data_IF_804018013068
#
_entry.id   IF_804018013068
#
_cell.length_a   1.000
_cell.length_b   1.000
_cell.length_c   1.000
_cell.angle_alpha   90.00
_cell.angle_beta   90.00
_cell.angle_gamma   90.00
#
_symmetry.space_group_name_H-M   'P 1'
#
loop_
_entity.id
_entity.type
_entity.pdbx_description
1 polymer ?
#
# COMPACT_ATOMS: atom_id res chain seq x y z
N UNK A 1 10.96 4.97 -14.48
CA UNK A 1 11.68 3.74 -14.65
C UNK A 1 12.33 3.02 -15.48
N UNK A 2 11.87 2.81 -16.54
CA UNK A 2 12.24 2.37 -18.07
C UNK A 2 12.63 0.75 -18.23
N UNK A 3 13.19 0.13 -18.83
CA UNK A 3 13.25 -1.43 -18.50
C UNK A 3 12.97 -2.06 -17.24
N UNK A 4 13.31 -2.02 -15.92
CA UNK A 4 12.64 -2.92 -14.87
C UNK A 4 11.06 -2.61 -14.42
N UNK A 5 10.76 -1.76 -14.80
CA UNK A 5 9.24 -0.78 -14.68
C UNK A 5 8.40 -1.93 -15.91
N UNK A 6 9.28 -2.26 -17.21
CA UNK A 6 8.18 -3.02 -18.04
C UNK A 6 8.58 -4.12 -17.65
N UNK A 7 9.44 -4.77 -16.91
CA UNK A 7 9.22 -5.92 -16.34
C UNK A 7 8.71 -6.46 -15.51
N UNK A 8 8.02 -5.52 -14.32
CA UNK A 8 7.21 -6.04 -13.05
C UNK A 8 5.99 -5.92 -13.65
N UNK A 9 5.66 -4.81 -14.53
CA UNK A 9 4.35 -5.02 -15.26
C UNK A 9 4.59 -6.23 -16.18
N UNK A 10 5.28 -6.77 -17.33
CA UNK A 10 5.41 -7.75 -17.56
C UNK A 10 4.52 -9.25 -16.81
N UNK A 11 5.59 -9.00 -15.50
CA UNK A 11 5.66 -10.31 -14.51
C UNK A 11 3.61 -10.62 -13.98
N UNK A 12 3.37 -9.47 -13.77
CA UNK A 12 1.92 -9.08 -13.27
C UNK A 12 1.60 -9.37 -14.57
N UNK A 13 1.47 -9.30 -15.28
CA UNK A 13 0.41 -9.83 -16.93
C UNK A 13 0.50 -11.04 -16.69
N UNK A 14 1.57 -11.46 -16.73
CA UNK A 14 1.30 -12.63 -17.05
C UNK A 14 0.87 -13.85 -15.46
N UNK A 15 1.57 -13.07 -14.50
CA UNK A 15 0.44 -14.08 -13.20
C UNK A 15 -1.24 -13.73 -13.17
N UNK A 16 -2.09 -12.34 -13.63
CA UNK A 16 -3.22 -12.40 -14.00
C UNK A 16 -3.38 -13.28 -15.41
N UNK A 17 -2.88 -13.23 -16.13
CA UNK A 17 -3.38 -14.19 -17.24
C UNK A 17 -3.19 -15.72 -16.56
N UNK A 18 -2.50 -15.92 -16.54
CA UNK A 18 -2.29 -17.54 -15.76
C UNK A 18 -3.56 -17.96 -14.51
N UNK A 19 -3.91 -16.92 -14.09
CA UNK A 19 -4.94 -17.32 -12.53
C UNK A 19 -6.55 -16.65 -13.47
N UNK A 20 -6.14 -16.31 -14.79
CA UNK A 20 -7.50 -16.05 -15.41
C UNK A 20 -8.21 -14.44 -15.00
N UNK A 21 -7.48 -13.64 -14.57
CA UNK A 21 -7.99 -12.34 -13.76
C UNK A 21 -7.63 -10.76 -14.90
N UNK A 22 -8.47 -10.74 -14.90
CA UNK A 22 -8.72 -9.35 -16.30
C UNK A 22 -7.19 -8.33 -15.30
N UNK A 23 -6.32 -7.60 -16.47
CA UNK A 23 -5.03 -7.19 -15.75
C UNK A 23 -5.08 -5.61 -16.67
N UNK A 24 -4.84 -4.57 -15.86
CA UNK A 24 -5.24 -3.38 -16.67
C UNK A 24 -3.64 -2.75 -16.27
N UNK A 25 -2.80 -2.21 -17.42
CA UNK A 25 -1.76 -1.57 -17.25
C UNK A 25 -1.87 -0.19 -17.40
N UNK A 26 -1.17 0.70 -16.26
CA UNK A 26 -1.46 1.99 -16.80
C UNK A 26 -0.08 2.54 -16.92
N UNK A 27 0.46 3.39 -18.19
CA UNK A 27 1.40 4.37 -17.96
C UNK A 27 1.41 5.72 -18.15
N UNK A 28 2.24 5.84 -16.36
CA UNK A 28 2.29 7.55 -16.45
C UNK A 28 3.56 8.31 -16.16
N UNK A 29 3.34 9.54 -16.75
CA UNK A 29 4.45 10.33 -16.53
C UNK A 29 4.63 11.19 -15.05
N UNK A 30 5.64 10.01 -14.29
CA UNK A 30 5.59 11.05 -12.65
C UNK A 30 6.86 11.67 -13.41
N UNK A 31 7.66 12.23 -13.88
CA UNK A 31 8.77 13.09 -14.04
C UNK A 31 7.91 14.25 -14.30
N UNK A 32 7.37 14.41 -15.31
CA UNK A 32 6.27 15.69 -15.93
C UNK A 32 5.53 15.89 -15.06
N UNK A 33 4.67 15.20 -14.43
CA UNK A 33 3.68 15.19 -13.30
C UNK A 33 4.23 16.20 -11.77
N UNK A 34 5.47 15.74 -11.61
CA UNK A 34 6.04 16.03 -10.55
C UNK A 34 7.00 17.80 -10.64
N UNK A 35 7.36 17.89 -11.98
CA UNK A 35 7.47 18.97 -12.60
C UNK A 35 6.59 19.78 -12.12
N UNK A 36 5.25 20.08 -13.10
CA UNK A 36 4.24 20.61 -13.30
C UNK A 36 3.62 21.08 -11.79
N UNK A 37 3.54 19.97 -11.25
CA UNK A 37 2.91 20.73 -9.71
C UNK A 37 3.46 20.85 -8.41
N UNK A 38 5.16 21.00 -8.70
CA UNK A 38 5.98 21.10 -7.70
C UNK A 38 6.01 20.20 -6.71
N UNK A 39 5.98 19.10 -6.87
CA UNK A 39 6.02 17.90 -5.95
C UNK A 39 7.05 16.98 -6.09
N UNK A 40 7.57 16.02 -5.09
CA UNK A 40 8.56 15.08 -4.74
C UNK A 40 7.97 13.99 -5.88
N UNK A 41 9.13 13.36 -6.44
CA UNK A 41 8.36 12.02 -7.38
C UNK A 41 7.67 11.08 -6.54
N UNK A 42 8.06 11.00 -4.92
CA UNK A 42 7.66 9.72 -4.74
C UNK A 42 5.81 10.15 -4.59
N UNK A 43 5.35 11.26 -4.23
CA UNK A 43 4.15 12.19 -4.13
C UNK A 43 3.49 12.45 -4.99
N UNK A 44 4.15 12.41 -6.50
CA UNK A 44 3.27 12.55 -7.79
C UNK A 44 3.14 11.03 -8.35
N UNK A 45 4.23 9.88 -7.83
CA UNK A 45 3.29 8.98 -8.28
C UNK A 45 2.86 8.01 -7.40
N UNK A 46 2.72 8.39 -6.27
CA UNK A 46 1.57 8.40 -5.16
C UNK A 46 0.21 8.93 -5.98
N UNK A 47 0.39 9.99 -5.85
CA UNK A 47 -0.91 10.97 -6.24
C UNK A 47 -1.43 9.72 -7.96
N UNK A 48 -0.96 9.86 -8.82
CA UNK A 48 -0.69 9.45 -10.10
C UNK A 48 -1.54 7.86 -10.35
N UNK A 49 -1.16 7.04 -8.96
CA UNK A 49 -1.47 5.57 -8.76
C UNK A 49 -3.24 5.58 -8.61
N UNK A 50 -3.23 6.81 -7.49
CA UNK A 50 -4.65 6.97 -6.79
C UNK A 50 -5.79 7.33 -8.25
N UNK A 51 -5.32 7.80 -8.45
CA UNK A 51 -6.43 8.92 -9.62
C UNK A 51 -6.53 7.50 -10.90
N UNK A 52 -5.40 6.95 -11.21
CA UNK A 52 -5.28 5.69 -12.40
C UNK A 52 -6.63 4.64 -11.84
N UNK A 53 -6.20 4.09 -10.58
CA UNK A 53 -7.43 3.00 -10.14
C UNK A 53 -8.78 3.80 -9.47
N UNK A 54 -8.62 4.89 -9.23
CA UNK A 54 -9.85 5.70 -8.72
C UNK A 54 -10.97 5.43 -10.32
N UNK A 55 -10.21 6.06 -11.85
CA UNK A 55 -10.61 5.86 -13.09
C UNK A 55 -10.93 4.43 -13.14
N UNK A 56 -10.37 3.45 -12.55
CA UNK A 56 -10.93 2.22 -13.69
C UNK A 56 -11.84 1.53 -12.48
N UNK A 57 -11.63 1.80 -11.27
CA UNK A 57 -12.63 1.58 -10.45
C UNK A 57 -14.66 2.32 -10.72
N UNK A 58 -14.74 3.80 -11.17
CA UNK A 58 -15.61 4.66 -11.85
C UNK A 58 -15.57 3.57 -13.14
N UNK A 59 -15.16 3.75 -14.14
CA UNK A 59 -15.61 2.57 -14.97
C UNK A 59 -16.16 1.63 -15.21
N UNK A 60 -15.59 0.58 -14.09
CA UNK A 60 -16.27 -0.56 -13.75
C UNK A 60 -17.68 -0.40 -13.32
N UNK A 61 -17.31 0.44 -12.51
CA UNK A 61 -18.91 0.47 -11.47
C UNK A 61 -19.63 1.11 -12.51
N UNK A 62 -19.64 1.76 -13.59
CA UNK A 62 -20.58 2.29 -14.45
C UNK A 62 -20.61 1.46 -15.86
N UNK A 63 -19.91 0.52 -15.76
CA UNK A 63 -20.25 -0.46 -16.62
C UNK A 63 -21.26 -1.70 -16.16
N UNK A 64 -21.17 -1.79 -14.81
CA UNK A 64 -21.70 -3.05 -13.58
C UNK A 64 -23.27 -2.32 -13.69
N UNK A 65 -23.60 -1.18 -13.52
CA UNK A 65 -24.86 -0.76 -13.39
C UNK A 65 -25.48 -0.53 -14.69
N UNK A 66 -24.86 -0.33 -15.89
CA UNK A 66 -25.60 -0.37 -17.23
C UNK A 66 -25.94 -1.99 -17.53
N UNK A 67 -25.62 -2.70 -16.71
CA UNK A 67 -26.06 -4.23 -17.11
C UNK A 67 -27.08 -4.51 -15.84
N UNK A 68 -27.55 -3.62 -14.85
CA UNK A 68 -29.00 -4.00 -14.00
C UNK A 68 -28.11 -4.32 -12.83
N UNK A 69 -27.00 -4.12 -12.82
CA UNK A 69 -26.16 -4.96 -11.33
C UNK A 69 -25.97 -3.30 -10.45
N UNK A 70 -25.84 -4.12 -8.65
CA UNK A 70 -25.48 -2.98 -8.00
C UNK A 70 -24.24 -3.22 -6.96
N UNK A 71 -23.35 -3.98 -7.40
CA UNK A 71 -22.18 -4.19 -6.89
C UNK A 71 -21.78 -3.09 -6.72
N UNK A 72 -20.81 -3.05 -5.37
CA UNK A 72 -20.01 -2.07 -5.21
C UNK A 72 -18.56 -2.60 -5.13
N UNK A 73 -17.60 -1.60 -6.03
CA UNK A 73 -16.29 -2.01 -6.11
C UNK A 73 -15.68 -1.41 -4.84
N UNK A 74 -14.67 -2.05 -4.79
CA UNK A 74 -13.63 -2.33 -3.68
C UNK A 74 -12.12 -2.50 -4.03
N UNK A 75 -11.47 -1.63 -3.76
CA UNK A 75 -9.86 -1.64 -4.20
C UNK A 75 -9.33 -2.40 -2.90
N UNK A 76 -8.62 -3.69 -3.31
CA UNK A 76 -7.71 -4.34 -2.42
C UNK A 76 -6.25 -3.54 -2.90
N UNK A 77 -5.40 -3.14 -1.66
CA UNK A 77 -4.19 -3.33 -1.85
C UNK A 77 -3.40 -3.74 -0.61
N UNK A 78 -2.49 -4.15 -1.25
CA UNK A 78 -1.11 -5.42 -0.67
C UNK A 78 -0.18 -4.55 0.65
N UNK A 79 -1.14 -3.92 1.43
CA UNK A 79 -0.14 -3.50 2.92
C UNK A 79 0.16 -4.04 3.94
N UNK A 80 0.72 -4.79 4.02
CA UNK A 80 1.27 -5.48 5.16
C UNK A 80 1.53 -4.86 6.78
N UNK A 81 2.02 -5.65 7.46
CA UNK A 81 2.34 -5.21 9.21
C UNK A 81 3.14 -4.31 8.90
N UNK A 82 4.48 -4.56 8.68
CA UNK A 82 5.53 -3.78 8.38
C UNK A 82 5.23 -2.23 7.67
N UNK A 83 4.50 -2.04 6.56
CA UNK A 83 4.16 -1.11 6.06
C UNK A 83 3.53 -0.37 7.07
N UNK A 84 2.29 -1.15 8.07
CA UNK A 84 1.79 0.16 8.80
C UNK A 84 3.00 0.61 10.24
N UNK A 85 3.45 -0.08 10.31
CA UNK A 85 4.41 0.05 11.54
C UNK A 85 5.33 1.23 11.16
N UNK A 86 5.98 1.26 9.43
CA UNK A 86 6.50 2.62 9.08
C UNK A 86 5.49 3.15 9.15
N UNK A 87 4.62 3.52 8.90
CA UNK A 87 3.43 4.80 8.70
C UNK A 87 3.37 5.23 10.01
N UNK A 88 2.96 4.10 11.44
CA UNK A 88 2.93 4.76 12.65
C UNK A 88 4.24 5.85 13.21
N UNK A 89 5.65 4.81 12.92
CA UNK A 89 6.73 5.33 13.00
C UNK A 89 6.82 7.06 12.67
N UNK A 90 6.79 6.52 10.92
CA UNK A 90 6.77 8.18 10.03
C UNK A 90 5.90 8.94 10.97
N UNK A 91 5.15 8.97 10.99
CA UNK A 91 3.65 9.80 12.12
C UNK A 91 4.26 10.46 12.97
N UNK A 92 4.65 9.41 13.93
CA UNK A 92 5.10 9.90 15.37
C UNK A 92 6.20 10.96 15.05
N UNK A 93 7.33 10.60 13.76
CA UNK A 93 8.46 11.47 13.26
C UNK A 93 8.06 12.79 13.55
N UNK A 94 7.01 12.75 12.76
CA UNK A 94 6.34 14.11 12.07
C UNK A 94 5.46 14.84 13.49
N UNK A 95 5.45 14.37 14.56
CA UNK A 95 4.73 14.98 15.79
C UNK A 95 3.22 14.66 15.44
N UNK A 96 2.62 13.81 14.84
CA UNK A 96 1.17 13.29 14.82
C UNK A 96 0.58 13.44 16.15
N UNK A 97 -1.04 13.81 15.94
CA UNK A 97 -1.28 13.47 16.97
C UNK A 97 -2.25 11.81 17.03
N UNK A 98 -3.13 11.35 17.83
CA UNK A 98 -3.59 10.08 17.86
C UNK A 98 -4.02 9.32 16.83
N UNK A 99 -4.65 10.59 15.87
CA UNK A 99 -5.05 10.22 14.55
C UNK A 99 -4.05 9.82 13.76
N UNK A 100 -3.28 10.52 13.49
CA UNK A 100 -2.02 9.88 12.45
C UNK A 100 -1.29 8.72 13.46
N UNK A 101 -0.63 8.31 14.61
CA UNK A 101 -0.12 7.40 15.02
C UNK A 101 -1.13 5.75 15.30
N UNK A 102 -2.79 6.40 14.82
CA UNK A 102 -3.50 5.01 14.70
C UNK A 102 -3.43 4.34 13.50
N UNK A 103 -2.25 4.76 12.82
CA UNK A 103 -1.78 3.79 11.35
C UNK A 103 -2.65 3.84 10.39
N UNK A 104 -2.98 2.44 9.42
CA UNK A 104 -3.35 2.41 8.59
C UNK A 104 -4.90 1.71 9.14
N UNK A 105 -6.14 1.95 8.71
CA UNK A 105 -7.20 1.70 8.84
C UNK A 105 -7.45 0.21 8.15
N UNK A 106 -8.06 -0.94 8.20
CA UNK A 106 -8.18 -2.05 7.43
C UNK A 106 -9.09 -1.68 6.17
N UNK A 107 -10.34 -0.70 6.62
CA UNK A 107 -11.30 -0.23 5.67
C UNK A 107 -10.84 1.36 5.45
N UNK A 108 -10.74 2.10 4.44
CA UNK A 108 -10.50 3.56 4.06
C UNK A 108 -11.87 3.84 2.91
N UNK A 109 -12.43 5.06 3.02
CA UNK A 109 -13.00 5.55 2.37
C UNK A 109 -12.12 6.61 1.57
N UNK A 110 -12.05 6.76 0.33
CA UNK A 110 -11.27 8.30 -0.26
C UNK A 110 -12.03 8.45 -1.66
N UNK A 111 -12.55 9.35 -1.77
CA UNK A 111 -12.79 10.02 -3.04
C UNK A 111 -14.05 9.42 -3.95
N UNK A 112 -14.95 8.83 -2.80
CA UNK A 112 -16.00 7.55 -2.64
C UNK A 112 -16.09 6.36 -3.22
N UNK A 113 -14.20 6.02 -3.18
CA UNK A 113 -13.94 4.94 -3.45
C UNK A 113 -13.54 3.92 -2.42
N UNK A 114 -14.15 2.56 -1.95
CA UNK A 114 -13.86 1.66 -0.93
C UNK A 114 -12.33 1.44 -0.87
N UNK A 115 -11.27 1.11 0.26
CA UNK A 115 -9.98 0.59 0.00
C UNK A 115 -10.03 -0.17 0.87
N UNK A 116 -9.70 -1.58 0.99
CA UNK A 116 -9.57 -2.74 1.61
C UNK A 116 -8.19 -3.16 1.86
N UNK A 117 -7.63 -3.69 2.78
CA UNK A 117 -5.76 -3.88 2.93
C UNK A 117 -5.91 -5.07 4.11
N UNK A 118 -6.80 -6.49 3.32
CA UNK A 118 -6.41 -7.48 3.33
C UNK A 118 -5.29 -8.21 4.19
N UNK A 119 -4.47 -7.74 3.86
CA UNK A 119 -2.67 -8.18 4.02
C UNK A 119 -2.42 -7.56 5.60
N UNK A 120 -3.19 -6.74 6.40
CA UNK A 120 -2.66 -5.65 7.20
C UNK A 120 -1.83 -6.04 8.09
N UNK A 121 -2.78 -7.18 8.80
CA UNK A 121 -2.82 -8.02 9.66
C UNK A 121 -1.66 -9.46 9.88
N UNK A 122 -0.76 -9.25 8.35
CA UNK A 122 0.34 -10.58 7.57
C UNK A 122 1.38 -9.62 7.74
N UNK A 123 2.81 -10.25 8.25
CA UNK A 123 4.13 -10.64 8.37
C UNK A 123 4.20 -10.67 6.95
N UNK A 124 5.20 -9.58 5.96
CA UNK A 124 5.91 -9.98 5.28
C UNK A 124 6.76 -10.92 4.50
N UNK A 125 7.18 -12.01 6.34
CA UNK A 125 7.69 -12.95 6.20
C UNK A 125 6.47 -14.41 5.95
N UNK A 126 5.41 -13.77 6.72
CA UNK A 126 4.23 -15.17 6.13
C UNK A 126 3.16 -14.84 4.98
N UNK A 127 3.34 -13.81 4.32
CA UNK A 127 3.01 -13.48 3.15
C UNK A 127 4.31 -14.66 1.83
N UNK A 128 5.58 -14.36 2.20
CA UNK A 128 6.74 -14.91 1.32
C UNK A 128 6.82 -16.50 1.52
N UNK A 129 6.60 -16.80 2.82
CA UNK A 129 6.23 -18.26 2.97
C UNK A 129 4.63 -18.63 2.20
N UNK A 130 3.85 -18.27 2.44
CA UNK A 130 3.01 -18.50 1.39
C UNK A 130 3.17 -18.76 -0.11
N UNK A 131 3.28 -17.92 -0.56
CA UNK A 131 4.03 -17.81 -1.97
C UNK A 131 5.18 -18.79 -2.40
N UNK A 132 5.55 -18.86 -1.44
CA UNK A 132 6.84 -20.26 -1.30
C UNK A 132 5.85 -21.61 -1.24
N UNK A 133 5.01 -21.68 -0.67
CA UNK A 133 4.17 -23.29 -0.34
C UNK A 133 3.40 -23.42 -1.67
N UNK A 134 3.04 -22.61 -2.05
CA UNK A 134 2.29 -22.05 -3.81
C UNK A 134 2.92 -22.34 -4.95
N UNK A 135 4.31 -22.47 -4.82
CA UNK A 135 4.86 -21.92 -5.84
C UNK A 135 5.10 -21.23 -7.13
N UNK A 136 4.65 -19.67 -5.77
CA UNK A 136 4.07 -18.49 -6.98
C UNK A 136 5.69 -17.93 -6.34
N UNK A 137 6.07 -17.48 -7.56
CA UNK A 137 7.38 -16.51 -7.66
C UNK A 137 6.44 -15.07 -7.32
N UNK A 138 7.46 -13.79 -6.93
CA UNK A 138 7.21 -12.82 -7.15
C UNK A 138 8.83 -12.17 -7.24
N UNK A 139 8.36 -10.48 -7.74
CA UNK A 139 9.65 -9.31 -7.68
C UNK A 139 9.81 -8.77 -6.84
N UNK A 140 11.17 -8.23 -6.32
CA UNK A 140 11.53 -7.41 -5.34
C UNK A 140 11.87 -6.13 -5.99
N UNK A 141 11.43 -4.96 -5.95
CA UNK A 141 11.93 -3.97 -6.32
C UNK A 141 12.75 -3.77 -6.21
N UNK A 142 14.21 -3.16 -7.25
CA UNK A 142 15.24 -2.79 -6.48
C UNK A 142 15.68 -1.52 -5.78
N UNK A 143 14.19 0.17 -5.93
CA UNK A 143 14.47 0.51 -5.30
C UNK A 143 13.97 0.72 -3.94
N UNK A 144 13.57 -0.39 -3.57
CA UNK A 144 13.32 -0.92 -2.11
C UNK A 144 14.80 -0.65 -1.27
N UNK A 145 15.75 -0.52 -1.57
CA UNK A 145 17.27 -0.06 -1.31
C UNK A 145 17.89 1.47 -1.36
N UNK A 146 17.27 1.88 -1.89
CA UNK A 146 17.10 3.23 -2.05
C UNK A 146 16.68 4.03 -0.28
N UNK A 147 17.84 4.50 0.61
CA UNK A 147 17.53 4.99 1.40
C UNK A 147 17.66 6.32 1.60
N UNK A 148 17.45 7.06 0.22
CA UNK A 148 17.21 8.72 0.56
C UNK A 148 15.81 9.06 0.68
N UNK A 149 15.28 7.90 0.58
CA UNK A 149 13.90 8.20 1.00
C UNK A 149 13.49 7.82 2.28
N UNK A 150 12.65 8.78 2.75
CA UNK A 150 12.85 8.49 5.00
C UNK A 150 12.01 6.98 4.99
N UNK A 151 11.16 6.74 4.14
CA UNK A 151 10.57 5.61 4.65
C UNK A 151 11.64 4.13 4.42
N UNK A 152 12.14 4.57 3.69
CA UNK A 152 13.11 3.21 3.05
C UNK A 152 14.27 2.92 4.16
N UNK A 153 14.97 4.48 5.13
CA UNK A 153 15.92 4.52 6.44
C UNK A 153 15.15 4.06 7.03
N UNK A 154 14.05 3.99 7.55
CA UNK A 154 12.80 3.27 8.63
C UNK A 154 13.14 2.39 8.34
N UNK A 155 13.03 1.54 7.46
CA UNK A 155 13.37 -0.29 7.30
C UNK A 155 14.07 -0.55 7.09
N UNK A 156 15.49 0.06 6.57
CA UNK A 156 16.81 -0.58 6.63
C UNK A 156 17.52 0.08 7.32
N UNK A 157 17.82 1.01 8.53
CA UNK A 157 18.49 1.09 9.40
C UNK A 157 17.48 1.38 11.08
N UNK A 158 16.06 1.56 11.04
CA UNK A 158 15.63 1.68 12.54
C UNK A 158 14.69 0.47 12.55
N UNK A 159 14.47 0.35 12.22
CA UNK A 159 13.55 -0.98 12.08
C UNK A 159 14.43 -2.01 12.49
N UNK A 160 15.75 -2.58 11.82
CA UNK A 160 16.26 -3.98 12.07
C UNK A 160 17.05 -3.46 13.70
N UNK A 161 17.32 -1.91 14.05
CA UNK A 161 17.84 -1.47 15.64
C UNK A 161 16.92 -2.05 16.78
N UNK A 162 15.23 -1.87 16.25
CA UNK A 162 14.52 -1.67 17.23
C UNK A 162 14.49 -3.44 17.58
N UNK A 163 13.98 -3.91 16.13
CA UNK A 163 14.11 -5.68 16.70
C UNK A 163 15.30 -6.04 17.48
N UNK A 164 16.26 -6.05 17.41
CA UNK A 164 17.35 -6.19 18.43
C UNK A 164 17.07 -5.56 19.62
N UNK A 165 16.29 -5.05 19.95
CA UNK A 165 16.14 -4.37 21.37
C UNK A 165 14.62 -5.46 21.94
N UNK A 166 13.81 -5.35 20.65
CA UNK A 166 12.68 -6.25 21.05
C UNK A 166 12.35 -6.82 19.73
N UNK A 167 12.43 -8.65 19.07
CA UNK A 167 11.74 -9.10 18.41
C UNK A 167 10.46 -8.65 17.87
N UNK A 168 9.34 -8.34 18.85
CA UNK A 168 8.36 -7.85 18.34
C UNK A 168 8.28 -6.48 18.16
N UNK A 169 8.53 -6.05 18.28
CA UNK A 169 8.74 -4.46 17.97
C UNK A 169 7.22 -4.38 17.01
N UNK A 170 7.59 -4.70 15.87
CA UNK A 170 6.68 -4.70 14.82
C UNK A 170 5.36 -4.71 14.92
N UNK A 171 4.89 -6.31 15.92
CA UNK A 171 3.92 -6.63 16.34
C UNK A 171 2.98 -5.70 17.29
N UNK A 172 4.30 -5.06 18.15
CA UNK A 172 3.84 -4.01 19.44
C UNK A 172 3.60 -2.82 19.30
N UNK A 173 3.91 -2.09 18.11
CA UNK A 173 4.02 -1.14 17.27
C UNK A 173 2.30 -0.96 16.83
N UNK A 174 1.88 -2.55 16.03
CA UNK A 174 0.79 -2.11 15.39
C UNK A 174 -0.70 -2.87 16.46
N UNK A 175 -0.55 -3.26 17.67
CA UNK A 175 -1.33 -3.40 18.61
C UNK A 175 -1.40 -1.75 19.18
N UNK A 176 -0.47 -1.21 19.75
CA UNK A 176 -0.58 0.03 19.87
C UNK A 176 -1.20 1.23 19.13
N UNK A 177 -1.20 1.17 17.88
CA UNK A 177 -2.16 1.43 16.62
C UNK A 177 -3.56 1.37 16.52
N UNK A 178 -3.58 -0.09 16.92
CA UNK A 178 -4.69 -0.20 16.61
C UNK A 178 -5.68 -0.15 17.84
N UNK A 179 -4.92 0.08 19.03
CA UNK A 179 -5.81 0.76 20.66
C UNK A 179 -5.97 2.11 19.88
N UNK A 180 -5.22 2.75 19.48
CA UNK A 180 -5.01 4.40 19.02
C UNK A 180 -6.46 3.96 18.13
N UNK A 181 -6.17 3.33 17.23
CA UNK A 181 -7.45 3.49 16.33
C UNK A 181 -8.91 3.22 16.64
N UNK A 182 -9.38 2.62 17.65
CA UNK A 182 -10.75 2.27 18.36
C UNK A 182 -10.92 3.30 19.51
N UNK A 183 -9.92 4.25 19.99
CA UNK A 183 -9.59 5.02 21.44
C UNK A 183 -10.60 6.55 20.08
N UNK A 184 -9.80 6.76 18.66
CA UNK A 184 -10.27 7.78 18.21
C UNK A 184 -11.70 7.55 17.38
N UNK A 185 -11.80 6.04 17.27
CA UNK A 185 -13.67 5.69 16.66
C UNK A 185 -14.39 6.02 17.84
N UNK A 186 -13.93 5.93 18.50
CA UNK A 186 -15.01 6.10 20.24
C UNK A 186 -15.11 7.57 20.66
N UNK A 187 -14.12 8.58 19.96
CA UNK A 187 -14.09 10.42 20.30
C UNK A 187 -15.05 10.46 19.10
N UNK A 188 -14.37 10.47 17.65
CA UNK A 188 -15.69 10.90 16.78
C UNK A 188 -17.22 10.19 16.52
N UNK A 189 -17.58 9.27 17.10
CA UNK A 189 -19.42 9.62 17.56
C UNK A 189 -20.07 10.59 18.42
#
# INVERSE_FOLDING_TARGET
RGAESRADAGFASDLCERLNIPCHVHSVDVPQYAASHGLGLEEAARILRYEAVEKEVTTAYAADQKQGNSRQAVVAVAHHMEDNAETVLFQMLRGSGAKGLAGMHPVSVKNGVTYIRPLLSATRAQIEEYLKENGQAFVTDATNTDTAYSRNKLRHDVFPLLLQINDRAIEHINESAGQLAVMNDFYEQ
#
